data_IF_051550022396
#
_entry.id   IF_051550022396
#
_cell.length_a   1.000
_cell.length_b   1.000
_cell.length_c   1.000
_cell.angle_alpha   90.00
_cell.angle_beta   90.00
_cell.angle_gamma   90.00
#
_symmetry.space_group_name_H-M   'P 1'
#
loop_
_entity.id
_entity.type
_entity.pdbx_description
1 polymer ?
#
# COMPACT_ATOMS: atom_id res chain seq x y z
N UNK A 1 45.59 -61.87 42.76
CA UNK A 1 44.47 -60.87 44.09
C UNK A 1 45.77 -59.31 44.05
N UNK A 2 44.92 -58.13 44.22
CA UNK A 2 45.46 -56.88 44.40
C UNK A 2 45.93 -56.38 42.38
N UNK A 3 45.28 -55.33 42.01
CA UNK A 3 43.98 -54.05 43.17
C UNK A 3 44.16 -52.98 42.09
N UNK A 4 42.39 -53.08 41.17
CA UNK A 4 42.02 -52.19 40.52
C UNK A 4 41.60 -50.81 41.21
N UNK A 5 42.11 -49.72 41.08
CA UNK A 5 41.94 -48.49 42.01
C UNK A 5 40.33 -47.78 41.94
N UNK A 6 39.61 -47.26 42.87
CA UNK A 6 38.03 -46.96 43.47
C UNK A 6 37.96 -46.04 42.37
N UNK A 7 37.13 -46.47 41.51
CA UNK A 7 35.95 -45.66 41.01
C UNK A 7 35.03 -44.65 41.22
N UNK A 8 34.93 -44.12 42.74
CA UNK A 8 34.03 -43.54 43.18
C UNK A 8 34.94 -41.96 43.31
N UNK A 9 35.74 -42.25 42.93
CA UNK A 9 36.36 -40.57 43.44
C UNK A 9 36.33 -39.36 41.42
N UNK A 10 36.05 -40.45 40.51
CA UNK A 10 36.12 -39.92 39.09
C UNK A 10 34.81 -39.61 38.82
N UNK A 11 33.31 -39.87 39.18
CA UNK A 11 32.49 -39.21 39.74
C UNK A 11 32.16 -37.86 39.90
N UNK A 12 32.96 -37.48 41.17
CA UNK A 12 32.63 -36.66 41.69
C UNK A 12 33.22 -35.42 41.16
N UNK A 13 33.80 -35.35 40.02
CA UNK A 13 34.67 -34.23 39.04
C UNK A 13 33.74 -34.18 38.54
N UNK A 14 33.03 -35.34 38.04
CA UNK A 14 32.16 -34.91 36.16
C UNK A 14 31.17 -34.48 36.82
N UNK A 15 30.66 -34.58 37.65
CA UNK A 15 29.01 -33.76 37.77
C UNK A 15 29.12 -32.48 38.22
N UNK A 16 30.54 -31.78 38.54
CA UNK A 16 30.45 -30.43 38.90
C UNK A 16 30.98 -30.02 37.84
N UNK A 17 30.82 -30.30 36.53
CA UNK A 17 31.19 -30.13 35.18
C UNK A 17 30.29 -29.45 34.57
N UNK A 18 29.17 -30.63 34.74
CA UNK A 18 27.69 -30.82 34.06
C UNK A 18 26.99 -29.83 34.18
N UNK A 19 27.15 -29.33 35.55
CA UNK A 19 26.46 -27.60 35.48
C UNK A 19 26.60 -26.73 35.27
N UNK A 20 27.55 -26.73 34.49
CA UNK A 20 28.09 -25.11 34.14
C UNK A 20 27.91 -25.17 32.95
N UNK A 21 27.26 -25.90 31.91
CA UNK A 21 26.55 -26.05 30.41
C UNK A 21 25.13 -26.08 30.85
N UNK A 22 24.54 -25.34 31.39
CA UNK A 22 23.39 -25.02 32.10
C UNK A 22 23.73 -23.33 31.13
N UNK A 23 23.02 -23.41 29.70
CA UNK A 23 23.41 -22.48 28.99
C UNK A 23 22.22 -21.67 29.51
N UNK A 24 22.78 -20.80 30.50
CA UNK A 24 21.53 -19.27 31.10
C UNK A 24 21.37 -19.12 29.49
N UNK A 25 20.22 -19.12 28.72
CA UNK A 25 19.80 -18.11 28.25
C UNK A 25 19.46 -16.39 29.01
N UNK A 26 20.33 -15.77 29.05
CA UNK A 26 20.36 -14.41 29.81
C UNK A 26 19.71 -13.92 28.83
N UNK A 27 18.45 -13.07 29.08
CA UNK A 27 17.59 -12.76 28.60
C UNK A 27 18.33 -10.99 28.89
N UNK A 28 19.52 -10.84 27.84
CA UNK A 28 20.07 -9.81 28.30
C UNK A 28 19.45 -8.69 28.01
N UNK A 29 18.12 -8.13 28.41
CA UNK A 29 17.36 -6.84 27.95
C UNK A 29 18.51 -6.04 27.35
N UNK A 30 18.05 -5.02 26.65
CA UNK A 30 18.82 -4.03 26.52
C UNK A 30 18.05 -2.51 26.81
N UNK A 31 18.34 -1.58 27.25
CA UNK A 31 17.24 -0.42 27.50
C UNK A 31 18.56 0.77 27.20
N UNK A 32 18.29 1.74 26.20
CA UNK A 32 19.17 2.62 25.33
C UNK A 32 17.92 3.76 25.52
N UNK A 33 18.88 4.56 25.98
CA UNK A 33 18.91 6.33 26.31
C UNK A 33 19.65 6.90 26.03
N UNK A 34 19.29 7.77 24.34
CA UNK A 34 20.38 8.67 23.11
C UNK A 34 19.33 9.90 23.34
N UNK A 35 20.01 10.69 24.21
CA UNK A 35 19.63 12.14 24.14
C UNK A 35 17.71 12.37 24.37
N UNK A 36 17.50 11.42 25.51
CA UNK A 36 16.04 11.15 26.30
C UNK A 36 15.16 10.18 25.44
N UNK A 37 15.63 9.86 24.22
CA UNK A 37 14.63 9.23 22.81
C UNK A 37 15.17 7.74 24.15
N UNK A 38 14.43 6.98 24.69
CA UNK A 38 14.40 5.72 25.04
C UNK A 38 13.91 4.72 24.57
N UNK A 39 15.00 3.37 24.53
CA UNK A 39 14.22 2.09 23.61
C UNK A 39 14.41 1.12 24.45
N UNK A 40 13.22 0.24 24.76
CA UNK A 40 13.31 -0.83 24.95
C UNK A 40 13.00 -2.08 24.32
N UNK A 41 13.67 -3.21 24.58
CA UNK A 41 13.63 -4.54 23.45
C UNK A 41 13.47 -5.71 24.49
N UNK A 42 12.07 -6.04 24.65
CA UNK A 42 11.56 -6.99 24.48
C UNK A 42 11.84 -8.56 24.12
N UNK A 43 12.43 -9.85 24.68
CA UNK A 43 12.48 -10.62 24.12
C UNK A 43 11.41 -11.82 23.81
N UNK A 44 11.56 -12.82 22.86
CA UNK A 44 10.49 -13.48 22.81
C UNK A 44 9.50 -13.80 23.36
N UNK A 45 7.99 -12.92 22.46
CA UNK A 45 6.81 -13.27 22.88
C UNK A 45 6.19 -14.32 22.03
N UNK A 46 5.32 -15.09 22.69
CA UNK A 46 5.39 -16.39 21.80
C UNK A 46 3.89 -16.62 22.12
N UNK A 47 3.10 -17.21 20.96
CA UNK A 47 2.00 -18.08 21.30
C UNK A 47 2.33 -19.71 20.69
N UNK A 48 2.05 -20.26 21.61
CA UNK A 48 2.52 -22.06 21.47
C UNK A 48 0.95 -22.67 21.40
N UNK A 49 1.30 -23.37 20.34
CA UNK A 49 -0.50 -23.98 19.37
C UNK A 49 -1.28 -23.80 18.70
N UNK A 50 -2.58 -23.74 18.77
CA UNK A 50 -3.56 -23.18 18.29
C UNK A 50 -4.21 -21.85 18.84
N UNK A 51 -3.67 -21.17 20.16
CA UNK A 51 -4.37 -20.63 20.89
C UNK A 51 -3.81 -19.04 20.70
N UNK A 52 -4.40 -18.31 20.84
CA UNK A 52 -3.95 -16.89 20.60
C UNK A 52 -3.58 -16.48 21.78
N UNK A 53 -2.76 -15.44 22.02
CA UNK A 53 -2.15 -15.18 23.38
C UNK A 53 -1.62 -13.25 23.60
N UNK A 54 -2.21 -12.61 24.56
CA UNK A 54 -1.81 -11.09 24.85
C UNK A 54 -0.54 -11.02 26.10
N UNK A 55 -0.01 -9.84 25.64
CA UNK A 55 1.17 -9.77 26.36
C UNK A 55 1.20 -7.60 27.02
N UNK A 56 0.79 -7.95 28.36
CA UNK A 56 0.94 -6.25 28.55
C UNK A 56 2.33 -5.90 28.45
N UNK A 57 2.92 -4.98 27.22
CA UNK A 57 4.38 -4.75 27.01
C UNK A 57 4.82 -3.19 27.76
N UNK A 58 3.55 -2.46 27.90
CA UNK A 58 3.85 -1.97 28.63
C UNK A 58 2.43 -0.76 29.47
N UNK A 59 2.77 0.00 30.28
CA UNK A 59 1.74 0.85 30.60
C UNK A 59 2.24 1.94 30.95
N UNK A 60 1.56 3.04 30.20
CA UNK A 60 1.56 4.64 30.10
C UNK A 60 0.71 5.62 30.59
N UNK A 61 0.95 6.31 31.12
CA UNK A 61 0.53 7.13 31.96
C UNK A 61 0.12 8.81 31.35
N UNK A 62 -0.80 9.03 31.51
CA UNK A 62 -1.40 9.83 30.89
C UNK A 62 -2.59 11.14 31.12
N UNK A 63 -2.59 12.25 30.57
CA UNK A 63 -3.75 13.09 30.68
C UNK A 63 -5.09 13.44 30.10
N UNK A 64 -5.80 12.81 29.82
CA UNK A 64 -6.78 13.32 28.44
C UNK A 64 -7.30 14.47 27.98
N UNK A 65 -6.95 15.10 29.11
CA UNK A 65 -7.33 16.94 29.06
C UNK A 65 -6.25 17.69 28.83
N UNK A 66 -4.99 17.21 28.77
CA UNK A 66 -3.89 18.22 28.49
C UNK A 66 -2.92 18.17 27.31
N UNK A 67 -2.54 18.84 26.70
CA UNK A 67 -1.50 18.53 25.59
C UNK A 67 -0.07 18.64 25.51
N UNK A 68 0.33 19.15 26.96
CA UNK A 68 1.66 18.39 27.24
C UNK A 68 2.33 17.34 27.62
N UNK A 69 1.18 16.55 27.78
CA UNK A 69 1.19 15.07 28.26
C UNK A 69 1.11 14.08 26.74
N UNK A 70 1.06 14.65 25.62
CA UNK A 70 0.73 14.35 24.44
C UNK A 70 2.19 13.42 24.60
N UNK A 71 2.04 11.88 23.58
CA UNK A 71 3.61 11.41 23.70
C UNK A 71 3.37 10.12 22.47
N UNK A 72 4.15 9.51 21.73
CA UNK A 72 4.11 8.64 20.85
C UNK A 72 4.74 7.61 21.71
N UNK A 73 4.35 6.40 21.68
CA UNK A 73 5.14 5.25 21.77
C UNK A 73 4.95 4.36 20.43
N UNK A 74 6.61 4.56 20.01
CA UNK A 74 6.55 3.38 18.89
C UNK A 74 6.69 2.03 19.18
N UNK A 75 5.87 0.92 19.10
CA UNK A 75 6.16 -0.30 19.27
C UNK A 75 6.06 -0.74 17.46
N UNK A 76 7.41 -1.73 17.69
CA UNK A 76 7.70 -1.91 16.49
C UNK A 76 7.89 -4.03 17.10
N UNK A 77 6.92 -4.97 15.90
CA UNK A 77 6.79 -6.22 15.96
C UNK A 77 8.19 -6.82 14.86
N UNK A 78 8.96 -7.34 15.24
CA UNK A 78 9.92 -8.33 14.43
C UNK A 78 9.37 -9.92 14.61
N UNK A 79 8.45 -10.28 13.59
CA UNK A 79 8.68 -11.62 13.49
C UNK A 79 9.97 -12.50 13.06
N UNK A 80 9.92 -13.63 14.76
CA UNK A 80 11.26 -14.29 14.42
C UNK A 80 10.74 -15.83 14.06
N UNK A 81 9.56 -16.06 13.48
CA UNK A 81 9.76 -17.46 12.98
C UNK A 81 8.70 -17.16 11.82
N UNK A 82 8.77 -18.69 11.26
CA UNK A 82 8.33 -18.64 9.56
C UNK A 82 8.59 -17.38 8.71
N UNK A 83 9.15 -16.69 8.78
CA UNK A 83 9.33 -15.55 7.76
C UNK A 83 10.06 -14.40 8.37
N UNK A 84 10.66 -13.00 7.44
CA UNK A 84 10.90 -12.01 7.73
C UNK A 84 9.44 -11.37 7.86
N UNK A 85 9.08 -10.59 8.47
CA UNK A 85 7.82 -9.69 8.93
C UNK A 85 8.56 -8.52 9.78
N UNK A 86 7.99 -7.16 9.90
CA UNK A 86 8.33 -6.23 10.43
C UNK A 86 6.90 -5.58 10.15
N UNK A 87 6.13 -5.05 11.46
CA UNK A 87 5.13 -4.30 11.74
C UNK A 87 5.69 -3.03 12.84
N UNK A 88 5.00 -1.86 12.78
CA UNK A 88 5.23 -0.62 13.92
C UNK A 88 3.89 0.16 13.58
N UNK A 89 3.52 -0.03 14.76
CA UNK A 89 2.53 0.85 15.36
C UNK A 89 2.95 2.31 16.37
N UNK A 90 2.02 3.28 16.25
CA UNK A 90 1.92 4.26 16.98
C UNK A 90 1.12 3.95 18.07
N UNK A 91 1.38 4.54 19.03
CA UNK A 91 0.23 4.60 20.33
C UNK A 91 0.45 5.68 20.44
N UNK A 92 -1.16 6.68 19.97
CA UNK A 92 -1.12 8.10 20.45
C UNK A 92 -2.22 8.29 21.89
N UNK A 93 -1.59 8.86 22.44
CA UNK A 93 -2.05 9.53 23.67
C UNK A 93 -1.95 10.73 24.36
N UNK A 94 -3.22 11.22 24.84
CA UNK A 94 -3.77 12.78 25.67
C UNK A 94 -3.97 13.40 24.44
N UNK A 95 -4.59 14.99 24.94
CA UNK A 95 -5.12 15.74 24.17
C UNK A 95 -4.73 16.39 22.89
N UNK A 96 -5.34 16.08 21.74
CA UNK A 96 -5.07 16.11 20.36
C UNK A 96 -3.94 15.70 20.10
N UNK A 97 -4.24 14.35 19.01
CA UNK A 97 -3.69 13.07 18.70
C UNK A 97 -3.91 11.67 19.27
N UNK A 98 -4.54 11.96 20.11
CA UNK A 98 -5.63 11.40 20.81
C UNK A 98 -7.31 11.53 21.08
N UNK A 99 -7.91 11.29 20.43
CA UNK A 99 -9.24 11.48 19.77
C UNK A 99 -10.06 12.63 21.23
N UNK A 100 -9.43 13.79 21.30
CA UNK A 100 -10.09 14.73 22.41
C UNK A 100 -10.15 13.91 23.98
N UNK A 101 -9.30 13.13 24.05
CA UNK A 101 -9.01 12.47 25.30
C UNK A 101 -9.00 10.59 25.39
N UNK A 102 -9.06 9.99 23.96
CA UNK A 102 -9.32 8.81 23.83
C UNK A 102 -7.38 8.26 22.84
N UNK A 103 -7.11 7.43 23.99
CA UNK A 103 -6.25 6.72 23.30
C UNK A 103 -5.99 5.77 21.83
N UNK A 104 -4.99 5.72 21.20
CA UNK A 104 -5.60 5.22 19.84
C UNK A 104 -4.36 4.23 19.32
N UNK A 105 -4.24 2.96 18.51
CA UNK A 105 -2.93 2.81 18.32
C UNK A 105 -3.44 2.87 16.16
N UNK A 106 -2.32 2.89 16.29
CA UNK A 106 -2.11 3.15 14.07
C UNK A 106 -1.32 1.96 13.96
N UNK A 107 -1.23 1.54 12.69
CA UNK A 107 -0.54 0.67 12.27
C UNK A 107 0.09 1.27 11.12
N UNK A 108 1.62 1.95 10.67
CA UNK A 108 1.98 3.35 10.18
C UNK A 108 3.09 2.48 9.09
N UNK A 109 3.60 1.05 9.31
CA UNK A 109 4.40 0.62 8.48
C UNK A 109 4.46 -1.18 8.80
N UNK A 110 4.68 -1.96 7.75
CA UNK A 110 3.99 -3.11 7.74
C UNK A 110 4.74 -3.62 6.04
N UNK A 111 5.73 -4.71 6.34
CA UNK A 111 6.46 -5.43 5.49
C UNK A 111 6.65 -6.95 5.99
N UNK A 112 6.35 -7.86 4.55
CA UNK A 112 6.46 -9.36 4.85
C UNK A 112 5.20 -10.28 4.35
N UNK A 113 5.28 -11.21 4.45
CA UNK A 113 4.17 -12.16 3.51
C UNK A 113 3.43 -12.44 4.78
N UNK A 114 3.17 -12.24 6.45
CA UNK A 114 2.69 -13.16 7.46
C UNK A 114 2.77 -11.97 8.42
N UNK A 115 1.62 -11.68 8.09
CA UNK A 115 1.19 -10.49 9.83
C UNK A 115 0.62 -11.46 10.61
N UNK A 116 0.90 -12.30 11.81
CA UNK A 116 0.60 -12.39 13.09
C UNK A 116 0.44 -11.89 14.73
N UNK A 117 0.88 -10.50 14.29
CA UNK A 117 0.24 -9.94 15.75
C UNK A 117 0.15 -8.77 15.44
N UNK A 118 -0.39 -7.95 16.59
CA UNK A 118 -1.27 -6.58 16.96
C UNK A 118 -1.05 -5.71 18.00
N UNK A 119 -0.94 -4.51 17.93
CA UNK A 119 -1.15 -4.05 18.74
C UNK A 119 -2.48 -3.54 19.45
N UNK A 120 -2.73 -3.77 20.95
CA UNK A 120 -4.05 -3.42 21.23
C UNK A 120 -3.98 -2.28 22.53
N UNK A 121 -4.77 -1.83 23.18
CA UNK A 121 -4.95 -0.87 24.27
C UNK A 121 -5.90 -1.88 24.78
N UNK A 122 -5.66 -1.67 26.82
CA UNK A 122 -6.36 -1.99 27.53
C UNK A 122 -7.31 -0.77 27.92
N UNK A 123 -8.35 -1.51 28.48
CA UNK A 123 -9.40 -0.34 29.66
C UNK A 123 -8.27 0.42 30.43
N UNK A 124 -8.55 1.83 30.34
CA UNK A 124 -7.67 3.11 30.62
C UNK A 124 -8.40 3.65 32.23
N UNK A 125 -7.51 3.40 33.37
CA UNK A 125 -8.06 3.71 34.76
C UNK A 125 -7.53 4.44 35.16
N UNK A 126 -8.36 5.42 36.28
CA UNK A 126 -7.65 6.80 37.14
C UNK A 126 -6.44 6.31 37.85
N UNK A 127 -5.76 7.33 38.03
CA UNK A 127 -4.15 7.43 39.06
C UNK A 127 -4.93 8.34 40.03
N UNK A 128 -4.50 8.29 40.98
CA UNK A 128 -4.58 8.81 42.51
C UNK A 128 -4.30 10.14 42.17
N UNK A 129 -2.80 10.56 41.24
CA UNK A 129 -2.77 12.30 40.75
C UNK A 129 -3.84 12.66 39.57
N UNK A 130 -3.66 14.00 39.78
CA UNK A 130 -4.23 15.05 38.88
C UNK A 130 -3.24 15.96 38.37
N UNK A 131 -3.86 16.15 37.27
CA UNK A 131 -3.08 18.04 36.87
C UNK A 131 -4.04 18.92 35.83
N UNK A 132 -3.87 20.35 36.92
CA UNK A 132 -4.92 21.10 36.18
C UNK A 132 -6.45 20.50 36.56
N UNK A 133 -6.65 20.23 37.73
CA UNK A 133 -8.17 19.60 38.33
C UNK A 133 -8.80 18.28 37.31
N UNK A 134 -7.87 17.81 36.84
CA UNK A 134 -8.41 16.84 35.51
C UNK A 134 -7.32 15.20 36.09
N UNK A 135 -8.14 14.07 35.97
CA UNK A 135 -7.47 13.15 36.96
C UNK A 135 -6.31 12.71 35.55
N UNK A 136 -5.43 12.48 36.03
CA UNK A 136 -3.79 11.76 35.41
C UNK A 136 -4.57 10.04 35.00
N UNK A 137 -4.80 9.37 34.09
CA UNK A 137 -4.75 7.98 34.11
C UNK A 137 -3.88 6.75 33.30
N UNK A 138 -3.53 5.90 33.47
CA UNK A 138 -3.35 4.76 32.60
C UNK A 138 -3.60 3.77 31.87
N UNK A 139 -3.09 3.49 31.26
CA UNK A 139 -3.35 2.68 29.92
C UNK A 139 -2.44 1.62 29.72
N UNK A 140 -3.15 0.25 29.92
CA UNK A 140 -2.45 -1.04 29.36
C UNK A 140 -1.96 -1.24 27.91
N UNK A 141 -0.70 -1.11 27.43
CA UNK A 141 -0.13 -1.47 25.90
C UNK A 141 -0.11 -2.82 25.81
N UNK A 142 -0.88 -3.45 24.71
CA UNK A 142 -0.93 -5.07 24.73
C UNK A 142 -0.25 -5.88 23.21
N UNK A 143 0.55 -6.40 23.04
CA UNK A 143 0.64 -6.75 21.97
C UNK A 143 0.03 -8.66 21.96
N UNK A 144 -1.29 -8.97 20.81
CA UNK A 144 -2.03 -9.50 20.78
C UNK A 144 -1.04 -10.67 19.30
N UNK A 145 -0.76 -11.70 19.59
CA UNK A 145 0.19 -12.71 19.17
C UNK A 145 -0.79 -13.79 19.21
N UNK A 146 -0.67 -13.95 17.43
CA UNK A 146 -1.97 -15.36 17.01
C UNK A 146 -1.14 -16.64 16.86
N UNK A 147 -1.29 -17.88 16.76
CA UNK A 147 -0.90 -19.14 16.66
C UNK A 147 0.81 -19.33 16.35
N UNK A 148 1.75 -20.04 16.82
CA UNK A 148 2.53 -20.79 15.94
C UNK A 148 3.41 -19.55 15.20
N UNK A 149 3.44 -18.64 16.25
CA UNK A 149 4.57 -17.25 16.42
C UNK A 149 5.24 -16.07 16.83
N UNK A 150 6.52 -16.36 16.92
CA UNK A 150 7.17 -15.67 17.83
C UNK A 150 7.56 -14.27 17.49
N UNK A 151 7.68 -13.19 18.48
CA UNK A 151 7.84 -12.10 17.92
C UNK A 151 9.04 -11.33 18.93
N UNK A 152 9.82 -10.30 18.36
CA UNK A 152 10.65 -9.47 19.06
C UNK A 152 9.49 -8.20 19.42
N UNK A 153 9.59 -7.69 20.37
CA UNK A 153 9.33 -6.55 20.81
C UNK A 153 10.52 -5.15 20.69
N UNK A 154 10.32 -4.39 19.57
CA UNK A 154 11.00 -3.29 20.75
C UNK A 154 10.29 -1.57 20.77
N UNK A 155 10.32 -1.29 22.25
CA UNK A 155 9.65 -0.25 22.31
C UNK A 155 10.18 1.36 22.43
N UNK A 156 9.81 2.52 21.60
CA UNK A 156 10.53 3.33 21.44
C UNK A 156 9.93 4.67 22.42
N UNK A 157 10.17 5.31 23.49
CA UNK A 157 9.17 6.25 23.95
C UNK A 157 10.22 7.52 24.64
N UNK A 158 9.29 8.38 24.81
CA UNK A 158 10.09 9.93 25.83
C UNK A 158 9.42 9.99 26.75
N UNK A 159 9.33 9.24 27.68
CA UNK A 159 8.71 9.04 28.78
C UNK A 159 9.81 8.33 29.95
N UNK A 160 9.18 8.87 31.00
CA UNK A 160 9.94 8.03 32.25
C UNK A 160 9.76 7.26 32.40
N UNK A 161 11.19 6.35 32.51
CA UNK A 161 10.89 4.83 32.79
C UNK A 161 10.38 4.44 33.72
N UNK A 162 9.36 3.86 34.96
CA UNK A 162 9.36 3.81 36.21
C UNK A 162 8.68 2.20 36.56
N UNK A 163 9.25 1.49 37.81
CA UNK A 163 8.64 0.12 37.54
C UNK A 163 6.98 0.63 38.20
N UNK A 164 5.88 1.42 38.75
CA UNK A 164 4.89 1.78 38.55
C UNK A 164 4.46 3.35 37.97
N UNK A 165 3.43 3.01 37.55
CA UNK A 165 2.74 4.66 36.92
C UNK A 165 1.66 5.13 37.53
N UNK A 166 2.42 6.15 38.08
CA UNK A 166 1.73 7.02 39.42
C UNK A 166 1.28 8.68 38.82
N UNK A 167 1.58 8.71 37.62
CA UNK A 167 1.43 9.98 37.13
C UNK A 167 1.59 9.91 36.03
N UNK A 168 1.32 11.17 34.80
CA UNK A 168 1.39 11.47 33.79
C UNK A 168 3.00 11.58 33.02
N UNK A 169 3.42 11.48 32.38
CA UNK A 169 4.42 11.23 31.18
C UNK A 169 5.24 9.90 31.84
N UNK A 170 5.07 8.86 32.30
CA UNK A 170 5.92 8.15 32.95
C UNK A 170 5.38 6.78 31.98
N UNK A 171 6.28 5.96 32.23
CA UNK A 171 6.16 4.72 31.50
C UNK A 171 6.51 3.28 32.21
N UNK A 172 5.56 2.17 32.36
CA UNK A 172 6.03 1.04 33.09
C UNK A 172 6.64 0.07 31.52
N UNK A 173 8.02 -0.21 31.43
CA UNK A 173 8.10 -1.56 30.72
C UNK A 173 7.94 -2.69 31.50
N UNK A 174 6.55 -3.57 31.01
CA UNK A 174 7.10 -5.05 31.31
C UNK A 174 7.93 -6.12 31.09
N UNK A 175 9.02 -6.05 31.36
CA UNK A 175 10.28 -6.70 31.15
C UNK A 175 9.74 -8.61 30.70
N UNK A 176 9.37 -8.66 31.29
CA UNK A 176 8.57 -10.06 31.41
C UNK A 176 7.20 -10.59 31.26
N UNK A 177 6.74 -9.85 30.57
CA UNK A 177 4.86 -10.13 30.26
C UNK A 177 4.47 -11.40 30.35
N UNK A 178 3.79 -11.46 31.49
CA UNK A 178 2.37 -13.31 31.50
C UNK A 178 1.65 -13.02 30.74
N UNK A 179 1.90 -13.46 29.61
CA UNK A 179 0.60 -14.19 28.51
C UNK A 179 -0.60 -14.83 29.28
N UNK A 180 -1.71 -14.05 28.81
CA UNK A 180 -2.83 -14.60 28.70
C UNK A 180 -3.90 -15.28 27.70
N UNK A 181 -4.29 -16.34 27.52
CA UNK A 181 -4.83 -17.09 26.54
C UNK A 181 -6.17 -15.73 26.51
N UNK A 182 -6.34 -15.64 24.78
CA UNK A 182 -7.44 -14.98 24.47
C UNK A 182 -8.28 -15.41 23.09
N UNK A 183 -9.68 -15.15 22.68
CA UNK A 183 -9.77 -15.29 21.52
C UNK A 183 -9.19 -15.19 20.49
N UNK A 184 -9.30 -15.93 18.94
CA UNK A 184 -8.37 -15.86 17.94
C UNK A 184 -9.13 -14.64 17.14
N UNK A 185 -8.11 -13.77 16.31
CA UNK A 185 -8.50 -11.97 16.05
C UNK A 185 -8.03 -12.33 14.54
N UNK A 186 -8.82 -11.11 13.69
CA UNK A 186 -8.29 -10.94 12.57
C UNK A 186 -7.38 -9.40 12.52
N UNK A 187 -6.49 -9.38 11.72
CA UNK A 187 -5.27 -8.67 11.57
C UNK A 187 -5.42 -7.44 11.04
N UNK A 188 -5.14 -6.00 11.73
CA UNK A 188 -5.52 -5.08 10.42
C UNK A 188 -4.29 -5.09 8.98
N UNK A 189 -5.06 -5.29 7.84
CA UNK A 189 -4.09 -5.57 6.53
C UNK A 189 -3.76 -3.58 6.20
N UNK A 190 -4.79 -2.87 6.46
CA UNK A 190 -5.19 -2.01 6.63
C UNK A 190 -3.93 -0.63 7.05
N UNK A 191 -3.25 0.11 6.45
CA UNK A 191 -2.20 0.72 7.10
C UNK A 191 -3.56 2.45 7.31
N UNK A 192 -3.21 2.87 8.20
CA UNK A 192 -4.12 3.84 8.68
C UNK A 192 -4.09 5.50 7.97
N UNK A 193 -4.69 5.11 6.85
CA UNK A 193 -5.51 5.86 5.48
C UNK A 193 -4.09 7.07 5.19
N UNK A 194 -4.42 7.16 3.99
CA UNK A 194 -3.91 7.65 2.81
C UNK A 194 -1.89 7.53 2.68
N UNK A 195 -2.21 7.05 1.61
CA UNK A 195 -0.83 7.53 0.82
C UNK A 195 -1.11 8.91 0.55
N UNK A 196 -0.18 9.83 1.18
CA UNK A 196 -0.04 10.95 1.10
C UNK A 196 1.96 11.06 0.77
N UNK A 197 1.69 11.32 -0.47
CA UNK A 197 2.90 12.03 -1.02
C UNK A 197 3.46 13.53 -1.63
N UNK A 198 3.84 14.22 -0.32
CA UNK A 198 3.92 15.55 -0.27
C UNK A 198 5.60 16.03 -0.40
N UNK A 199 6.20 16.81 -0.85
CA UNK A 199 7.10 17.54 -0.78
C UNK A 199 7.11 18.85 -2.15
N UNK A 200 8.29 19.45 -1.87
CA UNK A 200 8.56 20.68 -3.05
C UNK A 200 9.33 19.85 -4.28
N UNK A 201 9.20 18.81 -4.59
CA UNK A 201 9.94 18.32 -5.81
C UNK A 201 9.31 16.92 -6.47
N UNK A 202 10.28 16.72 -7.48
CA UNK A 202 9.40 15.47 -7.87
C UNK A 202 9.56 13.84 -7.12
N UNK A 203 8.31 13.83 -7.31
CA UNK A 203 8.39 11.86 -6.44
C UNK A 203 7.99 11.12 -7.76
N UNK A 204 9.14 9.82 -7.21
CA UNK A 204 9.03 9.08 -8.59
C UNK A 204 8.69 7.35 -8.31
N UNK A 205 8.86 6.56 -8.72
CA UNK A 205 8.81 5.27 -8.68
C UNK A 205 9.55 4.79 -9.69
N UNK A 206 11.26 4.51 -9.54
CA UNK A 206 11.99 4.06 -10.37
C UNK A 206 11.62 2.37 -11.04
N UNK A 207 11.33 1.50 -9.99
CA UNK A 207 10.98 0.23 -10.50
C UNK A 207 9.54 -0.31 -10.57
N UNK A 208 9.49 -1.21 -10.98
CA UNK A 208 7.92 -2.13 -10.96
C UNK A 208 7.32 -0.95 -11.29
N UNK A 209 5.52 -1.74 -11.09
CA UNK A 209 4.42 -1.21 -12.15
C UNK A 209 3.62 -1.25 -10.92
N UNK A 210 2.57 0.11 -10.94
CA UNK A 210 1.77 0.64 -9.95
C UNK A 210 0.46 0.06 -10.04
N UNK A 211 -0.12 -0.55 -9.53
CA UNK A 211 -2.00 -1.64 -9.57
C UNK A 211 -1.98 -0.48 -8.55
N UNK A 212 -3.76 0.06 -9.31
CA UNK A 212 -4.44 0.39 -8.38
C UNK A 212 -5.99 -0.55 -8.63
N UNK A 213 -6.43 -1.37 -7.64
CA UNK A 213 -7.67 -2.30 -7.39
C UNK A 213 -7.08 -3.85 -8.20
N UNK A 214 -6.20 -3.82 -8.60
CA UNK A 214 -4.55 -5.21 -8.96
C UNK A 214 -4.11 -5.24 -8.38
N UNK A 215 -3.51 -6.73 -8.09
CA UNK A 215 -2.41 -7.31 -7.22
C UNK A 215 -1.30 -7.76 -8.46
N UNK A 216 -2.35 -7.38 -9.61
CA UNK A 216 -0.87 -8.03 -10.80
C UNK A 216 -0.81 -7.04 -11.92
N UNK A 217 -0.29 -5.81 -11.68
CA UNK A 217 -0.24 -4.56 -12.65
C UNK A 217 0.43 -5.35 -13.84
N UNK A 218 -0.02 -5.23 -15.17
CA UNK A 218 0.23 -5.35 -16.48
C UNK A 218 1.49 -4.34 -16.93
N UNK A 219 1.06 -3.07 -16.89
CA UNK A 219 1.66 -2.04 -17.54
C UNK A 219 2.06 -0.85 -15.81
N UNK A 220 3.10 0.05 -16.61
CA UNK A 220 3.33 1.22 -15.08
C UNK A 220 2.49 1.89 -14.77
N UNK A 221 1.42 1.73 -14.94
CA UNK A 221 -0.04 2.21 -14.46
C UNK A 221 -0.70 1.14 -14.61
N UNK A 222 -1.72 0.00 -13.78
CA UNK A 222 -2.93 -0.46 -14.44
C UNK A 222 -3.47 -0.66 -13.32
N UNK A 223 -5.18 0.29 -13.58
CA UNK A 223 -5.89 0.74 -13.03
C UNK A 223 -7.17 -0.05 -13.20
N UNK A 224 -7.69 -1.11 -12.40
CA UNK A 224 -8.72 -1.97 -12.37
C UNK A 224 -10.02 -1.29 -12.31
N UNK A 225 -10.35 0.24 -12.80
CA UNK A 225 -11.34 0.96 -12.85
C UNK A 225 -12.08 1.90 -13.38
N UNK A 226 -12.16 3.40 -13.06
CA UNK A 226 -12.25 4.37 -13.57
C UNK A 226 -11.07 5.38 -13.42
N UNK A 227 -10.42 6.13 -14.46
CA UNK A 227 -9.90 7.65 -13.66
C UNK A 227 -10.22 8.63 -13.73
N UNK A 228 -10.65 9.34 -13.18
CA UNK A 228 -11.27 10.55 -13.28
C UNK A 228 -9.88 12.02 -13.72
N UNK A 229 -9.92 12.59 -14.56
CA UNK A 229 -8.55 13.44 -15.07
C UNK A 229 -9.22 14.77 -15.20
N UNK A 230 -8.88 15.85 -15.05
CA UNK A 230 -9.23 16.85 -15.94
C UNK A 230 -8.88 16.94 -16.99
N UNK A 231 -7.50 16.55 -17.33
CA UNK A 231 -7.07 17.02 -18.67
C UNK A 231 -5.78 15.68 -18.74
N UNK A 232 -5.27 15.00 -20.14
CA UNK A 232 -4.97 13.77 -20.31
C UNK A 232 -3.71 14.14 -21.28
N UNK A 233 -2.53 14.51 -21.31
CA UNK A 233 -2.05 14.26 -22.32
C UNK A 233 -1.25 13.36 -22.70
N UNK A 234 -1.19 12.84 -24.04
CA UNK A 234 -1.19 11.87 -24.38
C UNK A 234 0.38 12.27 -25.93
N UNK A 235 1.46 11.28 -25.40
CA UNK A 235 2.23 12.28 -26.61
C UNK A 235 2.66 10.90 -28.05
N UNK A 236 2.24 11.75 -29.15
CA UNK A 236 2.08 11.01 -30.29
C UNK A 236 3.84 11.27 -31.27
N UNK A 237 4.13 9.95 -31.69
CA UNK A 237 5.81 9.69 -32.36
C UNK A 237 5.42 10.52 -34.02
N UNK A 238 3.97 10.71 -34.45
CA UNK A 238 4.00 11.04 -35.44
C UNK A 238 1.97 10.91 -36.18
N UNK A 239 1.66 12.16 -37.04
CA UNK A 239 0.21 12.21 -37.22
C UNK A 239 0.24 11.81 -38.59
N UNK A 240 -1.61 12.30 -38.88
CA UNK A 240 -1.61 10.98 -39.96
C UNK A 240 -1.66 11.83 -41.55
N UNK A 241 -1.63 13.04 -41.52
CA UNK A 241 -1.35 14.08 -42.67
C UNK A 241 -0.23 13.37 -43.96
N UNK A 242 0.30 12.45 -43.70
CA UNK A 242 0.60 11.74 -45.03
C UNK A 242 -0.50 11.45 -45.77
N UNK A 243 -1.90 10.75 -45.34
CA UNK A 243 -2.73 10.64 -46.11
C UNK A 243 -3.01 11.88 -47.61
N UNK A 244 -2.83 13.11 -47.36
CA UNK A 244 -2.11 13.97 -48.11
C UNK A 244 -1.24 14.13 -49.34
N UNK A 245 -0.49 12.96 -49.50
CA UNK A 245 0.84 12.82 -50.06
C UNK A 245 0.12 12.63 -51.55
N UNK A 246 0.80 12.71 -52.33
CA UNK A 246 0.73 12.27 -53.60
C UNK A 246 0.80 11.29 -54.48
N UNK A 247 1.32 10.54 -53.53
CA UNK A 247 1.23 8.65 -54.26
C UNK A 247 0.86 8.19 -52.70
N UNK A 248 -0.33 8.95 -52.12
CA UNK A 248 -1.15 8.15 -51.32
C UNK A 248 -2.42 7.70 -52.45
N UNK A 249 -2.87 6.19 -52.23
CA UNK A 249 -3.51 4.97 -52.25
C UNK A 249 -4.76 5.39 -51.68
N UNK A 250 -5.38 6.45 -51.91
CA UNK A 250 -6.53 6.55 -51.24
C UNK A 250 -7.77 5.45 -51.79
N UNK A 251 -8.08 4.66 -51.12
CA UNK A 251 -9.09 3.19 -51.72
C UNK A 251 -10.28 3.65 -52.42
N UNK A 252 -11.05 3.50 -53.38
CA UNK A 252 -12.02 3.70 -54.01
C UNK A 252 -13.73 3.36 -53.10
N UNK A 253 -14.07 4.42 -53.00
CA UNK A 253 -15.62 4.21 -51.82
C UNK A 253 -16.33 3.02 -52.22
N UNK A 254 -16.33 2.34 -53.68
CA UNK A 254 -16.83 0.83 -53.49
C UNK A 254 -16.03 -0.23 -52.70
N UNK A 255 -14.79 -0.10 -52.64
CA UNK A 255 -13.85 -0.97 -52.03
C UNK A 255 -14.09 -1.04 -50.43
N UNK A 256 -14.15 0.65 -49.84
CA UNK A 256 -14.96 0.74 -48.73
C UNK A 256 -16.37 0.67 -48.49
N UNK A 257 -17.04 0.54 -49.49
CA UNK A 257 -18.61 -0.42 -49.47
C UNK A 257 -18.35 -1.91 -49.31
N UNK A 258 -17.57 -2.67 -50.22
CA UNK A 258 -17.55 -4.03 -50.06
C UNK A 258 -17.02 -4.24 -48.50
N UNK A 259 -16.21 -3.72 -48.23
CA UNK A 259 -15.43 -4.26 -46.71
C UNK A 259 -16.16 -3.75 -45.98
N UNK A 260 -16.90 -2.80 -45.81
CA UNK A 260 -18.27 -2.13 -44.19
C UNK A 260 -19.63 -2.87 -44.47
N UNK A 261 -19.46 -3.63 -45.52
CA UNK A 261 -20.90 -4.12 -45.80
C UNK A 261 -20.47 -5.85 -45.30
N UNK A 262 -19.05 -6.41 -45.15
CA UNK A 262 -19.33 -7.58 -44.75
C UNK A 262 -18.20 -7.81 -43.33
N UNK A 263 -17.60 -6.83 -42.98
CA UNK A 263 -16.74 -6.43 -41.85
C UNK A 263 -17.62 -5.76 -40.81
N UNK A 264 -18.64 -4.94 -41.13
CA UNK A 264 -19.23 -3.74 -39.73
C UNK A 264 -18.44 -3.05 -39.39
N UNK A 265 -17.14 -2.70 -39.95
CA UNK A 265 -16.29 -1.44 -39.21
C UNK A 265 -15.56 -1.15 -40.45
N UNK A 266 -15.08 0.38 -40.27
CA UNK A 266 -13.83 0.85 -41.29
C UNK A 266 -12.41 -0.02 -41.29
N UNK A 267 -12.22 0.39 -42.65
CA UNK A 267 -10.71 -0.60 -42.48
C UNK A 267 -9.75 0.21 -41.57
N UNK A 268 -8.76 -0.69 -41.14
CA UNK A 268 -7.69 -0.08 -40.18
C UNK A 268 -7.98 0.28 -38.98
N UNK A 269 -9.85 0.75 -38.13
CA UNK A 269 -10.35 0.45 -37.04
C UNK A 269 -10.83 -0.83 -36.61
N UNK A 270 -10.36 -0.92 -35.08
CA UNK A 270 -10.76 -2.62 -34.74
C UNK A 270 -11.82 -2.95 -35.03
N UNK A 271 -12.40 -4.00 -34.80
CA UNK A 271 -13.55 -4.70 -34.53
C UNK A 271 -14.02 -4.13 -32.89
N UNK A 272 -15.61 -4.41 -32.96
CA UNK A 272 -15.95 -4.00 -31.25
C UNK A 272 -15.17 -5.61 -30.92
N UNK A 273 -15.11 -6.57 -31.21
CA UNK A 273 -14.69 -8.13 -30.86
C UNK A 273 -13.35 -7.66 -30.67
N UNK A 274 -12.55 -7.27 -31.05
CA UNK A 274 -10.83 -6.86 -30.80
C UNK A 274 -10.89 -5.76 -29.53
N UNK A 275 -11.63 -4.97 -30.10
CA UNK A 275 -11.55 -4.17 -28.65
C UNK A 275 -11.93 -4.57 -27.17
N UNK A 276 -13.02 -5.21 -27.55
CA UNK A 276 -13.43 -6.00 -25.68
C UNK A 276 -12.29 -6.93 -25.48
N UNK A 277 -11.29 -7.50 -26.17
CA UNK A 277 -10.83 -8.21 -25.89
C UNK A 277 -9.22 -7.82 -25.64
N UNK A 278 -8.50 -7.10 -26.52
CA UNK A 278 -7.25 -6.35 -26.73
C UNK A 278 -7.38 -5.49 -25.51
N UNK A 279 -8.67 -4.57 -25.32
CA UNK A 279 -8.47 -2.98 -25.18
C UNK A 279 -8.76 -2.37 -26.18
N UNK A 280 -8.52 -0.73 -25.90
CA UNK A 280 -7.91 0.43 -27.18
C UNK A 280 -6.93 1.17 -26.33
N UNK A 281 -5.60 1.01 -27.32
CA UNK A 281 -5.06 1.98 -27.46
C UNK A 281 -5.65 3.74 -27.50
N UNK A 282 -5.78 4.36 -26.93
CA UNK A 282 -6.32 6.25 -26.61
C UNK A 282 -5.48 6.51 -27.77
N UNK A 283 -4.01 6.49 -27.67
CA UNK A 283 -3.13 7.27 -28.83
C UNK A 283 -3.33 6.64 -30.71
N UNK A 284 -3.75 5.11 -29.99
CA UNK A 284 -3.29 4.72 -31.84
C UNK A 284 -4.46 4.86 -32.35
N UNK A 285 -5.60 5.08 -31.51
CA UNK A 285 -7.35 5.08 -32.22
C UNK A 285 -7.63 6.65 -32.45
N UNK A 286 -7.21 7.50 -31.64
CA UNK A 286 -7.20 8.41 -32.08
C UNK A 286 -6.28 9.27 -33.60
N UNK A 287 -4.97 8.74 -33.76
CA UNK A 287 -4.38 8.76 -34.77
C UNK A 287 -5.71 8.08 -36.08
N UNK A 288 -5.55 6.73 -35.92
CA UNK A 288 -6.74 6.08 -37.42
C UNK A 288 -7.56 7.05 -37.28
N UNK A 289 -8.56 7.49 -36.02
CA UNK A 289 -9.61 8.25 -36.60
C UNK A 289 -9.03 9.30 -37.25
N UNK A 290 -8.20 10.44 -37.43
CA UNK A 290 -7.47 11.41 -37.80
C UNK A 290 -7.32 10.92 -39.17
N UNK A 291 -7.03 10.12 -39.81
CA UNK A 291 -6.48 9.29 -40.82
C UNK A 291 -7.76 9.57 -41.80
N UNK A 292 -9.07 8.50 -41.11
CA UNK A 292 -10.33 8.76 -41.74
C UNK A 292 -10.82 10.11 -41.66
N UNK A 293 -10.58 11.21 -40.85
CA UNK A 293 -11.32 12.22 -41.27
C UNK A 293 -10.65 12.91 -42.40
N UNK A 294 -9.27 12.68 -42.14
CA UNK A 294 -8.47 13.12 -43.71
C UNK A 294 -8.95 12.33 -44.90
N UNK A 295 -9.27 11.37 -45.33
CA UNK A 295 -9.54 10.44 -46.13
C UNK A 295 -10.43 11.01 -46.85
N UNK A 296 -11.51 11.40 -45.65
CA UNK A 296 -13.32 11.55 -45.88
C UNK A 296 -13.17 12.85 -46.18
N UNK A 297 -12.21 13.99 -46.11
CA UNK A 297 -12.08 15.18 -46.73
C UNK A 297 -11.71 15.53 -48.30
N UNK A 298 -10.64 14.15 -48.52
CA UNK A 298 -10.06 14.04 -50.23
C UNK A 298 -11.38 13.82 -50.28
N UNK A 299 -12.45 12.62 -50.16
CA UNK A 299 -13.66 12.07 -51.14
C UNK A 299 -14.53 13.32 -51.67
N UNK A 300 -14.49 14.29 -50.20
CA UNK A 300 -15.49 15.57 -49.95
C UNK A 300 -14.97 16.23 -51.20
N UNK A 301 -13.51 16.66 -51.31
CA UNK A 301 -13.05 17.57 -52.60
C UNK A 301 -13.25 16.53 -53.61
N UNK A 302 -13.05 15.28 -53.85
CA UNK A 302 -13.29 14.94 -55.32
C UNK A 302 -14.95 15.13 -55.92
N UNK A 303 -15.48 14.77 -54.60
CA UNK A 303 -16.97 15.01 -55.09
C UNK A 303 -17.64 16.22 -55.14
N UNK A 304 -16.95 17.65 -54.53
CA UNK A 304 -17.34 18.86 -55.07
C UNK A 304 -16.96 19.19 -56.65
N UNK A 305 -15.66 18.91 -57.32
CA UNK A 305 -15.24 18.85 -58.55
C UNK A 305 -16.03 17.94 -59.19
N UNK A 306 -16.85 16.76 -58.84
CA UNK A 306 -17.79 15.94 -59.46
C UNK A 306 -18.84 16.40 -59.83
N UNK A 307 -19.42 17.39 -59.12
CA UNK A 307 -20.59 18.18 -58.87
C UNK A 307 -20.54 19.76 -59.50
N UNK A 308 -19.29 20.43 -59.60
CA UNK A 308 -18.83 21.10 -60.06
C UNK A 308 -18.95 21.08 -61.90
N UNK A 309 -18.62 20.10 -61.94
CA UNK A 309 -18.50 19.75 -63.27
C UNK A 309 -20.02 19.16 -64.29
N UNK A 310 -20.79 18.41 -62.96
CA UNK A 310 -21.94 17.86 -63.77
C UNK A 310 -23.12 19.35 -63.74
N UNK A 311 -22.78 20.42 -62.84
CA UNK A 311 -23.71 21.27 -63.02
C UNK A 311 -23.18 22.62 -64.41
N UNK A 312 -21.62 22.61 -64.45
CA UNK A 312 -21.41 22.95 -66.24
C UNK A 312 -22.02 22.21 -66.95
N UNK A 313 -22.07 21.10 -67.12
CA UNK A 313 -22.34 19.91 -68.08
C UNK A 313 -24.36 20.28 -68.41
N UNK A 314 -24.78 20.46 -67.20
CA UNK A 314 -26.58 20.82 -67.25
C UNK A 314 -26.45 22.38 -67.34
N UNK A 315 -25.48 23.34 -67.10
CA UNK A 315 -25.91 24.26 -68.00
C UNK A 315 -25.77 24.20 -69.32
N UNK A 316 -24.63 23.83 -69.90
CA UNK A 316 -24.50 23.57 -71.29
C UNK A 316 -25.43 22.90 -72.40
N UNK A 317 -25.95 21.59 -71.32
CA UNK A 317 -27.45 20.67 -72.02
C UNK A 317 -28.72 22.01 -71.99
N UNK A 318 -28.60 22.73 -71.25
CA UNK A 318 -29.66 23.76 -70.98
C UNK A 318 -29.92 25.01 -72.01
N UNK A 319 -28.46 25.02 -72.30
CA UNK A 319 -28.12 26.58 -73.69
C UNK A 319 -28.19 25.81 -74.81
N UNK A 320 -28.11 24.19 -75.16
CA UNK A 320 -28.42 23.62 -76.01
C UNK A 320 -29.97 23.24 -76.16
N UNK A 321 -30.08 23.06 -75.49
CA UNK A 321 -32.07 23.17 -75.49
C UNK A 321 -33.18 24.44 -75.61
N UNK A 322 -32.29 25.17 -75.55
CA UNK A 322 -32.97 26.38 -75.76
C UNK A 322 -32.64 26.93 -77.15
N UNK A 323 -31.50 26.79 -77.59
CA UNK A 323 -31.26 26.74 -79.23
C UNK A 323 -31.80 25.85 -80.12
N UNK A 324 -32.60 24.95 -79.86
CA UNK A 324 -33.44 24.05 -80.42
C UNK A 324 -34.78 24.19 -80.74
N UNK A 325 -35.06 24.99 -79.71
CA UNK A 325 -36.85 25.29 -79.51
C UNK A 325 -37.12 26.84 -79.72
N UNK A 326 -36.12 27.48 -80.62
CA UNK A 326 -36.10 28.73 -81.35
C UNK A 326 -36.05 28.46 -83.05
#
# INVERSE_FOLDING_TARGET
>A
MKNFPDSSKTYRVLFSFLLLFACVSLSGQIHTDQNGIKTSVLYAISANQAQARRFEVATIGYNSYHWQSTGILIVELFNSHYGTGYEKYTVEIGYSQGAQGDPVVKLIDSQGMYHYAKVTLGEPYDLSTSYNNQKNRAIPVYVDVKYHSTYKVRLTYLRARVNDVTTLNQIKIHETPTPIDIPDFTIPTTLDNHIRVAGTGDHYITNGNVGIGTSTPKEKLDVAGTIRAKEVKVEINAGADYVFDKDYDLKPLSAIEEFVSENKHLPEIPSEKEMQEDGLSVNEFQIKLLKKIEELTLYIIEQDKAMKTQNKNIERLQQELDKLKQ
#
